data_IF_236337246335
#
_entry.id   IF_236337246335
#
_cell.length_a   1.000
_cell.length_b   1.000
_cell.length_c   1.000
_cell.angle_alpha   90.00
_cell.angle_beta   90.00
_cell.angle_gamma   90.00
#
_symmetry.space_group_name_H-M   'P 1'
#
loop_
_entity.id
_entity.type
_entity.pdbx_description
1 polymer ?
#
# COMPACT_ATOMS: atom_id res chain seq x y z
N UNK A 1 -2.39 13.87 -7.54
CA UNK A 1 -1.95 15.29 -7.31
C UNK A 1 -0.72 15.20 -6.45
N UNK A 2 -0.59 14.26 -5.39
CA UNK A 2 0.95 14.08 -5.27
C UNK A 2 2.27 14.28 -6.06
N UNK A 3 1.83 12.75 -7.20
CA UNK A 3 2.86 12.35 -7.80
C UNK A 3 3.03 13.55 -8.76
N UNK A 4 2.40 14.59 -9.48
CA UNK A 4 2.52 15.53 -9.90
C UNK A 4 3.09 16.82 -9.91
N UNK A 5 3.20 16.97 -8.20
CA UNK A 5 4.25 17.73 -7.06
C UNK A 5 5.93 17.69 -7.57
N UNK A 6 6.42 16.12 -7.35
CA UNK A 6 7.41 15.41 -7.48
C UNK A 6 7.37 15.42 -9.09
N UNK A 7 7.20 15.24 -9.84
CA UNK A 7 7.65 15.28 -11.20
C UNK A 7 7.88 16.70 -11.70
N UNK A 8 7.07 17.51 -11.43
CA UNK A 8 7.71 18.97 -11.67
C UNK A 8 8.97 19.99 -11.29
N UNK A 9 9.54 18.85 -10.56
CA UNK A 9 10.58 18.93 -9.84
C UNK A 9 10.78 20.29 -9.46
N UNK A 10 12.31 21.05 -8.85
CA UNK A 10 12.59 22.10 -8.14
C UNK A 10 13.71 22.89 -9.27
N UNK A 11 13.98 24.48 -9.18
CA UNK A 11 14.39 24.73 -10.14
C UNK A 11 16.12 24.16 -9.51
N UNK A 12 16.43 23.85 -8.57
CA UNK A 12 17.86 22.93 -7.84
C UNK A 12 17.47 21.58 -9.39
N UNK A 13 16.97 20.90 -9.83
CA UNK A 13 17.01 20.40 -10.93
C UNK A 13 17.55 20.51 -12.00
N UNK A 14 17.30 21.65 -13.02
CA UNK A 14 17.93 22.52 -13.66
C UNK A 14 19.45 22.52 -13.82
N UNK A 15 20.24 22.38 -12.69
CA UNK A 15 21.47 22.34 -12.83
C UNK A 15 22.21 21.23 -12.54
N UNK A 16 21.43 19.74 -12.35
CA UNK A 16 21.86 18.33 -12.33
C UNK A 16 21.72 17.72 -13.84
N UNK A 17 22.68 16.84 -14.25
CA UNK A 17 22.81 15.81 -15.15
C UNK A 17 21.65 14.77 -15.09
N UNK A 18 21.51 14.25 -16.74
CA UNK A 18 20.24 13.47 -16.58
C UNK A 18 20.23 12.09 -15.30
N UNK A 19 21.50 11.46 -14.84
CA UNK A 19 21.71 10.76 -14.55
C UNK A 19 21.28 11.00 -12.90
N UNK A 20 22.05 12.16 -12.49
CA UNK A 20 21.83 12.72 -11.31
C UNK A 20 19.65 13.21 -10.71
N UNK A 21 19.49 13.34 -12.07
CA UNK A 21 17.95 13.82 -12.33
C UNK A 21 17.32 13.02 -12.08
N UNK A 22 17.36 11.79 -12.92
CA UNK A 22 16.65 10.36 -12.42
C UNK A 22 17.00 10.15 -11.42
N UNK A 23 18.04 10.17 -10.29
CA UNK A 23 18.57 9.58 -9.22
C UNK A 23 17.54 10.46 -8.25
N UNK A 24 17.47 12.10 -8.13
CA UNK A 24 17.11 12.73 -7.55
C UNK A 24 15.50 12.36 -7.63
N UNK A 25 14.64 12.23 -8.75
CA UNK A 25 13.47 11.63 -9.41
C UNK A 25 12.94 10.10 -7.95
N UNK A 26 13.94 9.51 -8.42
CA UNK A 26 13.54 8.27 -8.20
C UNK A 26 13.41 8.36 -6.47
N UNK A 27 14.93 8.69 -5.42
CA UNK A 27 14.62 9.10 -4.35
C UNK A 27 13.41 9.94 -3.44
N UNK A 28 12.68 11.03 -3.96
CA UNK A 28 12.08 11.51 -3.92
C UNK A 28 10.39 10.90 -3.97
N UNK A 29 9.92 9.72 -5.25
CA UNK A 29 9.41 8.96 -4.98
C UNK A 29 9.35 7.63 -3.78
N UNK A 30 11.26 7.83 -3.63
CA UNK A 30 11.07 6.01 -2.56
C UNK A 30 10.55 7.31 -0.94
N UNK A 31 11.19 8.47 -0.75
CA UNK A 31 10.77 8.73 0.46
C UNK A 31 8.88 9.47 0.53
N UNK A 32 8.34 9.65 -0.89
CA UNK A 32 7.03 9.62 -0.82
C UNK A 32 6.42 8.37 -0.59
N UNK A 33 6.43 7.20 -0.81
CA UNK A 33 6.24 6.26 -0.20
C UNK A 33 6.69 5.48 1.09
N UNK A 34 7.77 6.10 1.76
CA UNK A 34 8.21 5.59 3.04
C UNK A 34 6.99 6.50 4.09
N UNK A 35 6.50 7.80 2.99
CA UNK A 35 5.76 8.24 4.06
C UNK A 35 4.33 8.05 3.84
N UNK A 36 3.51 7.68 2.97
CA UNK A 36 2.66 6.95 2.49
C UNK A 36 2.56 5.34 3.32
N UNK A 37 3.50 4.86 3.61
CA UNK A 37 3.97 3.77 4.79
C UNK A 37 3.68 4.15 6.36
N UNK A 38 4.25 5.13 6.45
CA UNK A 38 4.00 5.89 7.81
C UNK A 38 2.28 6.43 8.17
N UNK A 39 1.99 7.09 7.19
CA UNK A 39 0.42 7.36 7.19
C UNK A 39 -0.55 5.60 7.22
N UNK A 40 -0.10 4.90 6.51
CA UNK A 40 -1.10 4.28 6.65
C UNK A 40 -0.99 2.55 7.16
N UNK A 41 0.52 2.52 7.93
CA UNK A 41 0.02 1.68 9.02
C UNK A 41 -0.41 1.65 10.43
N UNK A 42 -1.04 0.61 10.49
CA UNK A 42 -1.68 0.35 11.82
C UNK A 42 -0.67 -0.60 12.94
N UNK A 43 0.41 -0.51 12.78
CA UNK A 43 1.42 -0.80 13.57
C UNK A 43 2.04 0.15 14.67
N UNK A 44 2.95 0.35 15.53
CA UNK A 44 3.79 0.97 15.96
C UNK A 44 4.47 2.04 15.82
N UNK A 45 3.72 3.17 15.43
CA UNK A 45 4.29 4.70 14.70
C UNK A 45 5.67 5.02 15.00
N UNK A 46 6.04 5.01 16.42
CA UNK A 46 7.03 4.94 17.06
C UNK A 46 8.21 4.40 16.34
N UNK A 47 8.07 2.40 16.64
CA UNK A 47 8.73 1.98 16.02
C UNK A 47 8.97 1.69 14.18
N UNK A 48 8.28 2.26 13.53
CA UNK A 48 8.07 2.70 12.42
C UNK A 48 9.29 4.04 11.74
N UNK A 49 9.12 4.54 12.37
CA UNK A 49 10.10 6.31 12.45
C UNK A 49 11.43 5.51 13.15
N UNK A 50 11.68 5.06 14.18
CA UNK A 50 12.97 4.38 14.44
C UNK A 50 13.78 4.06 13.87
N UNK A 51 13.20 2.72 13.09
CA UNK A 51 13.60 1.90 11.46
C UNK A 51 13.87 2.82 10.55
N UNK A 52 13.10 3.87 10.20
CA UNK A 52 13.11 4.60 9.25
C UNK A 52 14.68 5.65 9.19
N UNK A 53 14.87 5.56 10.57
CA UNK A 53 16.13 6.15 10.87
C UNK A 53 17.73 5.52 11.33
N UNK A 54 17.13 3.97 10.96
CA UNK A 54 18.41 3.00 11.21
C UNK A 54 18.58 2.45 12.70
N UNK A 55 17.63 3.11 13.49
CA UNK A 55 17.85 2.48 14.96
C UNK A 55 16.86 1.07 15.31
N UNK A 56 17.56 -0.14 15.08
CA UNK A 56 16.85 -0.92 15.28
C UNK A 56 16.64 -1.58 16.49
N UNK A 57 17.61 -1.30 17.17
CA UNK A 57 17.39 -1.18 18.99
C UNK A 57 16.64 -0.96 19.36
N UNK A 58 16.29 0.81 19.06
CA UNK A 58 15.45 1.11 19.97
C UNK A 58 14.03 0.91 19.36
N UNK A 59 13.68 0.57 17.79
CA UNK A 59 12.30 0.23 17.16
C UNK A 59 12.24 -1.22 18.24
N UNK A 60 13.45 -2.11 18.20
CA UNK A 60 12.52 -3.11 18.86
C UNK A 60 12.34 -3.12 20.58
N UNK A 61 12.87 -2.12 21.06
CA UNK A 61 12.61 -1.52 22.59
C UNK A 61 11.19 -1.31 22.26
N UNK A 62 10.53 -0.15 21.76
CA UNK A 62 9.24 0.40 21.19
C UNK A 62 8.46 -0.12 21.00
N UNK A 63 8.50 -1.47 20.15
CA UNK A 63 7.67 -3.06 19.61
C UNK A 63 7.83 -3.65 21.17
N UNK A 64 8.39 -3.61 21.90
CA UNK A 64 8.32 -4.79 23.18
C UNK A 64 7.67 -3.87 24.81
N UNK A 65 7.61 -2.46 24.75
CA UNK A 65 7.89 -1.85 25.58
C UNK A 65 6.00 -1.93 25.98
N UNK A 66 5.30 -1.85 25.23
CA UNK A 66 3.67 -2.07 24.97
C UNK A 66 3.36 -3.80 26.20
N UNK A 67 4.14 -4.77 26.04
CA UNK A 67 4.18 -5.79 26.77
C UNK A 67 3.93 -5.74 28.29
N UNK A 68 4.61 -4.47 28.57
CA UNK A 68 4.65 -4.56 30.71
C UNK A 68 3.93 -3.24 31.17
N UNK A 69 2.62 -2.88 30.29
CA UNK A 69 1.71 -2.30 30.63
C UNK A 69 0.42 -3.05 30.87
N UNK A 70 -0.19 -2.91 32.26
CA UNK A 70 -1.08 -3.38 32.82
C UNK A 70 -2.67 -3.42 32.41
N UNK A 71 -2.60 -2.67 30.57
CA UNK A 71 -3.75 -2.63 30.06
C UNK A 71 -3.78 -3.76 29.01
N UNK A 72 -4.52 -4.91 29.08
CA UNK A 72 -4.85 -5.57 28.24
C UNK A 72 -3.40 -6.65 27.18
N UNK A 73 -3.73 -7.96 27.53
CA UNK A 73 -2.63 -9.00 27.26
C UNK A 73 -2.21 -8.70 25.93
N UNK A 74 -2.53 -7.94 24.72
CA UNK A 74 -2.46 -8.18 23.66
C UNK A 74 -1.97 -6.61 23.32
N UNK A 75 -1.45 -5.50 24.07
CA UNK A 75 -0.47 -4.59 23.56
C UNK A 75 0.91 -4.17 23.34
N UNK A 76 1.20 -5.05 22.04
CA UNK A 76 2.58 -5.01 21.17
C UNK A 76 2.76 -3.12 20.69
N UNK A 77 3.57 -2.81 21.02
CA UNK A 77 4.11 -1.87 21.01
C UNK A 77 4.63 -0.59 22.09
N UNK A 78 4.93 0.59 21.40
CA UNK A 78 5.17 1.33 22.40
C UNK A 78 4.42 2.14 23.57
N UNK A 79 2.94 1.92 23.40
CA UNK A 79 1.64 2.05 24.36
C UNK A 79 1.65 3.73 24.71
N UNK A 80 2.10 4.50 23.80
CA UNK A 80 1.92 5.86 23.78
C UNK A 80 1.84 6.28 22.73
N UNK A 81 2.07 5.79 21.29
CA UNK A 81 1.45 6.64 20.25
C UNK A 81 -0.21 6.23 19.92
N UNK A 82 -0.47 7.42 18.61
CA UNK A 82 -2.01 6.86 18.28
C UNK A 82 -2.30 5.33 18.36
N UNK A 83 -1.77 4.76 17.04
CA UNK A 83 -1.71 3.12 16.55
C UNK A 83 -1.79 2.46 17.93
N UNK A 84 -0.63 2.41 18.63
CA UNK A 84 -1.21 1.19 20.46
C UNK A 84 -1.94 2.06 21.18
N UNK A 85 -2.45 3.63 20.88
CA UNK A 85 -3.79 3.61 22.33
C UNK A 85 -5.01 3.34 21.42
N UNK A 86 -5.26 2.65 19.96
CA UNK A 86 -6.66 2.77 19.33
C UNK A 86 -6.50 1.08 18.65
N UNK A 87 -8.08 0.81 19.65
CA UNK A 87 -8.02 -0.78 19.02
C UNK A 87 -8.74 -0.41 17.48
N UNK A 88 -7.45 -1.37 16.35
CA UNK A 88 -7.92 -1.46 15.21
C UNK A 88 -9.12 -2.93 15.18
N UNK A 89 -10.30 -2.49 14.19
CA UNK A 89 -10.70 -4.19 14.06
C UNK A 89 -10.14 -4.75 12.89
N UNK A 90 -9.66 -6.21 12.84
CA UNK A 90 -8.75 -6.55 11.99
C UNK A 90 -9.72 -7.82 11.37
N UNK A 91 -10.11 -7.29 10.52
CA UNK A 91 -10.84 -7.88 9.04
C UNK A 91 -9.98 -8.99 8.29
N UNK A 92 -10.21 -10.74 8.29
CA UNK A 92 -9.61 -11.61 7.42
C UNK A 92 -9.88 -11.02 6.02
N UNK A 93 -9.34 -10.57 5.11
CA UNK A 93 -9.60 -10.37 4.03
C UNK A 93 -8.69 -11.24 3.35
N UNK A 94 -8.10 -12.27 3.84
CA UNK A 94 -7.34 -13.31 2.50
C UNK A 94 -7.66 -14.11 1.53
N UNK A 95 -8.93 -13.94 1.93
CA UNK A 95 -9.64 -14.58 0.23
C UNK A 95 -9.75 -14.04 -1.10
N UNK A 96 -9.99 -12.31 -0.54
CA UNK A 96 -10.24 -11.26 -1.49
C UNK A 96 -8.56 -11.00 -1.78
N UNK A 97 -7.91 -11.13 -0.81
CA UNK A 97 -6.31 -10.92 -1.33
C UNK A 97 -5.99 -12.02 -1.95
N UNK A 98 -6.08 -13.27 -2.12
CA UNK A 98 -6.05 -14.03 -3.14
C UNK A 98 -6.34 -13.90 -4.31
N UNK A 99 -7.88 -13.53 -4.47
CA UNK A 99 -8.56 -13.55 -5.50
C UNK A 99 -7.71 -12.56 -6.68
N UNK A 100 -7.67 -11.19 -6.18
CA UNK A 100 -6.47 -9.65 -6.58
C UNK A 100 -5.27 -10.73 -6.75
N UNK A 101 -4.34 -11.23 -6.32
CA UNK A 101 -3.33 -11.56 -6.72
C UNK A 101 -2.96 -12.32 -7.91
N UNK A 102 -4.42 -13.61 -7.54
CA UNK A 102 -4.51 -14.52 -8.74
C UNK A 102 -4.76 -14.29 -10.03
N UNK A 103 -5.90 -12.93 -10.11
CA UNK A 103 -5.99 -12.32 -11.16
C UNK A 103 -5.16 -11.76 -12.09
N UNK A 104 -4.35 -10.77 -10.93
CA UNK A 104 -2.91 -9.91 -11.77
C UNK A 104 -2.15 -10.80 -11.92
N UNK A 105 -1.59 -11.91 -11.85
CA UNK A 105 -0.27 -13.11 -11.71
C UNK A 105 -0.78 -13.68 -12.83
N UNK A 106 -2.19 -13.80 -13.43
CA UNK A 106 -2.56 -14.62 -14.13
C UNK A 106 -2.51 -13.86 -15.95
N UNK A 107 -2.26 -12.64 -15.71
CA UNK A 107 -2.42 -12.06 -16.86
C UNK A 107 -1.15 -11.25 -17.23
N UNK A 108 -0.82 -11.24 -18.68
CA UNK A 108 0.21 -10.65 -19.55
C UNK A 108 0.35 -9.50 -19.58
N UNK A 109 -0.95 -8.77 -19.49
CA UNK A 109 -0.75 -7.63 -19.63
C UNK A 109 -0.87 -6.51 -18.12
N UNK A 110 -0.34 -5.26 -17.95
CA UNK A 110 -0.56 -4.60 -16.71
C UNK A 110 -2.14 -4.30 -16.49
N UNK A 111 -2.21 -4.21 -16.10
CA UNK A 111 -3.62 -3.21 -15.90
C UNK A 111 -3.42 -1.87 -14.55
N UNK A 112 -4.18 -1.37 -14.25
CA UNK A 112 -4.58 -0.22 -13.72
C UNK A 112 -5.29 -0.54 -12.46
N UNK A 113 -4.86 -0.19 -11.26
CA UNK A 113 -5.82 -0.60 -9.46
C UNK A 113 -7.21 -0.79 -9.94
N UNK A 114 -7.66 0.51 -10.78
CA UNK A 114 -9.69 0.74 -10.46
C UNK A 114 -9.99 -0.61 -11.70
N UNK A 115 -9.07 -0.53 -12.60
CA UNK A 115 -9.76 -1.74 -14.02
C UNK A 115 -9.49 -3.08 -13.49
N UNK A 116 -8.76 -3.57 -12.53
CA UNK A 116 -8.34 -4.50 -11.47
C UNK A 116 -9.90 -4.88 -11.02
N UNK A 117 -10.02 -3.86 -10.22
CA UNK A 117 -11.06 -3.62 -9.13
C UNK A 117 -12.25 -3.70 -9.65
N UNK A 118 -12.62 -3.29 -10.76
CA UNK A 118 -14.14 -3.41 -11.76
C UNK A 118 -14.17 -4.52 -12.01
N UNK A 119 -13.22 -5.17 -12.59
CA UNK A 119 -13.00 -6.77 -12.96
C UNK A 119 -13.60 -7.81 -11.95
N UNK A 120 -12.77 -7.48 -11.07
CA UNK A 120 -12.91 -8.72 -9.86
C UNK A 120 -14.51 -8.19 -9.11
N UNK A 121 -14.65 -6.92 -9.55
CA UNK A 121 -16.50 -6.86 -8.27
C UNK A 121 -17.37 -7.31 -9.72
N UNK A 122 -17.41 -7.73 -11.15
CA UNK A 122 -18.28 -7.63 -12.14
C UNK A 122 -18.83 -6.66 -12.75
N UNK A 123 -18.03 -5.15 -12.84
CA UNK A 123 -18.26 -4.45 -13.62
C UNK A 123 -18.69 -4.37 -15.05
N UNK A 124 -19.57 -3.71 -15.47
CA UNK A 124 -20.22 -3.87 -17.02
C UNK A 124 -19.78 -1.98 -17.46
N UNK A 125 -18.00 -1.73 -17.63
CA UNK A 125 -17.90 -0.59 -18.40
C UNK A 125 -17.11 -0.82 -19.84
N UNK A 126 -17.56 -0.07 -20.74
CA UNK A 126 -17.25 0.10 -21.76
C UNK A 126 -15.33 -0.68 -22.14
N UNK A 127 -14.99 -0.17 -21.22
CA UNK A 127 -13.51 -0.78 -21.64
C UNK A 127 -13.34 -2.38 -21.20
N UNK A 128 -14.19 -2.67 -19.93
CA UNK A 128 -14.12 -4.12 -20.25
C UNK A 128 -14.66 -5.07 -21.31
N UNK A 129 -15.65 -4.64 -21.90
CA UNK A 129 -16.20 -5.51 -22.70
C UNK A 129 -15.47 -5.11 -23.92
N UNK A 130 -14.87 -3.76 -24.75
CA UNK A 130 -13.93 -3.68 -25.46
C UNK A 130 -12.57 -4.81 -25.23
N UNK A 131 -11.92 -5.14 -23.94
CA UNK A 131 -10.94 -5.79 -23.91
C UNK A 131 -11.56 -7.64 -23.53
N UNK A 132 -12.46 -7.53 -23.37
CA UNK A 132 -13.36 -9.12 -23.15
C UNK A 132 -12.58 -9.45 -21.89
N UNK A 133 -12.81 -8.39 -20.94
CA UNK A 133 -12.33 -8.93 -19.72
C UNK A 133 -13.63 -9.71 -18.66
N UNK A 134 -14.68 -9.40 -19.16
CA UNK A 134 -16.13 -10.12 -18.59
C UNK A 134 -15.81 -11.39 -19.12
N UNK A 135 -14.75 -12.14 -19.79
CA UNK A 135 -14.86 -13.60 -20.09
C UNK A 135 -13.78 -14.04 -19.27
N UNK A 136 -13.17 -13.39 -18.49
CA UNK A 136 -11.54 -13.89 -17.71
C UNK A 136 -12.30 -14.58 -16.53
N UNK A 137 -11.46 -15.91 -15.93
CA UNK A 137 -11.22 -16.05 -14.74
C UNK A 137 -11.51 -15.47 -13.71
N UNK A 138 -11.98 -15.10 -13.54
CA UNK A 138 -12.12 -13.77 -11.49
C UNK A 138 -12.74 -13.09 -12.03
N UNK A 139 -13.62 -12.34 -13.07
CA UNK A 139 -14.15 -11.87 -13.22
C UNK A 139 -15.54 -11.97 -12.44
N UNK A 140 -16.07 -10.71 -11.75
CA UNK A 140 -17.03 -10.62 -10.57
C UNK A 140 -16.94 -11.72 -9.21
N UNK A 141 -15.56 -12.24 -9.39
CA UNK A 141 -15.35 -13.18 -8.00
C UNK A 141 -15.78 -12.49 -6.60
N UNK A 142 -15.36 -11.25 -6.87
CA UNK A 142 -15.99 -10.61 -5.42
C UNK A 142 -17.08 -9.25 -5.91
N UNK A 143 -17.37 -10.16 -6.28
CA UNK A 143 -19.46 -9.27 -6.41
C UNK A 143 -19.43 -8.87 -5.33
N UNK A 144 -19.74 -9.35 -4.07
CA UNK A 144 -20.07 -9.07 -2.71
C UNK A 144 -19.56 -7.88 -2.49
N UNK A 145 -18.57 -7.77 -3.12
CA UNK A 145 -17.62 -6.22 -1.96
C UNK A 145 -17.71 -5.23 -2.66
N UNK A 146 -17.48 -4.18 -2.14
CA UNK A 146 -18.00 -2.80 -2.94
C UNK A 146 -16.18 -2.45 -3.90
N UNK A 147 -16.72 -1.76 -4.89
CA UNK A 147 -15.50 -1.17 -5.86
C UNK A 147 -14.13 -1.04 -5.02
N UNK A 148 -14.63 0.08 -3.80
CA UNK A 148 -13.64 0.97 -3.13
C UNK A 148 -13.46 -0.25 -2.18
N UNK A 149 -13.85 -0.92 -1.51
CA UNK A 149 -12.93 -2.28 -0.75
C UNK A 149 -12.02 -2.83 -1.67
N UNK A 150 -12.34 -3.40 -2.70
CA UNK A 150 -11.85 -3.95 -3.56
C UNK A 150 -9.99 -3.23 -3.99
N UNK A 151 -10.30 -1.45 -4.08
CA UNK A 151 -9.34 -0.95 -4.25
C UNK A 151 -8.53 -0.42 -3.07
N UNK A 152 -8.62 -0.68 -2.32
CA UNK A 152 -7.98 -0.13 -0.93
C UNK A 152 -7.17 -1.71 -0.65
N UNK A 153 -7.60 -3.42 -0.58
CA UNK A 153 -6.79 -4.26 -0.45
C UNK A 153 -5.82 -3.97 -1.47
N UNK A 154 -6.07 -4.11 -2.97
CA UNK A 154 -5.05 -3.83 -3.60
C UNK A 154 -3.96 -3.06 -3.72
N UNK A 155 -4.75 -1.84 -2.90
CA UNK A 155 -3.80 -0.69 -2.40
C UNK A 155 -3.08 -1.62 -1.44
N UNK A 156 -3.21 -1.85 -0.17
CA UNK A 156 -2.37 -2.62 0.67
C UNK A 156 -1.43 -3.26 0.21
N UNK A 157 -2.41 -4.64 -1.01
CA UNK A 157 -1.15 -5.26 -1.21
C UNK A 157 0.09 -5.04 -2.25
N UNK A 158 -0.04 -3.53 -2.77
CA UNK A 158 1.17 -2.87 -3.37
C UNK A 158 2.07 -2.38 -2.33
N UNK A 159 1.61 -1.63 -1.11
CA UNK A 159 1.93 -1.02 0.23
C UNK A 159 3.22 -2.25 0.84
N UNK A 160 2.30 -3.38 0.64
CA UNK A 160 3.46 -4.61 1.30
C UNK A 160 4.05 -5.27 0.57
N UNK A 161 4.10 -5.05 -0.70
CA UNK A 161 5.07 -5.59 -2.03
C UNK A 161 4.50 -6.68 -2.38
N UNK A 162 3.31 -7.53 -2.07
CA UNK A 162 2.79 -8.11 -3.02
C UNK A 162 2.45 -8.72 -4.70
N UNK A 163 1.98 -7.10 -4.75
CA UNK A 163 2.13 -6.36 -5.82
C UNK A 163 2.47 -5.39 -6.14
N UNK A 164 3.31 -5.66 -7.45
CA UNK A 164 4.14 -4.11 -8.44
C UNK A 164 3.56 -3.25 -8.93
N UNK A 165 3.68 -2.20 -8.48
CA UNK A 165 3.11 -0.91 -9.86
C UNK A 165 4.17 -0.82 -10.71
N UNK A 166 4.05 -0.82 -11.97
CA UNK A 166 5.09 -0.53 -13.31
C UNK A 166 4.38 1.17 -12.98
N UNK A 167 5.68 1.81 -13.29
CA UNK A 167 5.45 3.20 -13.76
C UNK A 167 5.18 3.61 -15.05
#
# INVERSE_FOLDING_TARGET
MRRFLIDRGDAADEALDDEQRAWALQNRYRLLSQMEGYCNTTGCLREYMLRYFGDEAAAEHAAAAGAGSTATDDAEGCGNCSNCLTKFEVEDVTDMARAAVRYVATRPMRFGKSLVADVLHGGNTERIRQMHLDEDRGYGELSSESVGRIKDIIGQLCGRGYLATSQ
#
